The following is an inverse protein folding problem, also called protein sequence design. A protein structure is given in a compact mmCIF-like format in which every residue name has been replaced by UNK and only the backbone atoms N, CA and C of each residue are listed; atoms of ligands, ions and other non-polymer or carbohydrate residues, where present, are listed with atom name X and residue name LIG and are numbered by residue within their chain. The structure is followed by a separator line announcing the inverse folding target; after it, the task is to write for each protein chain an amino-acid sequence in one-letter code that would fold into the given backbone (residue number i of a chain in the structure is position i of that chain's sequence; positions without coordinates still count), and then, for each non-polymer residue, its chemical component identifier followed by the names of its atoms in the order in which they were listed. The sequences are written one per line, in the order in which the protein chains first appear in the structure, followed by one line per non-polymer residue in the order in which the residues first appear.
data_IF_366699302149
#
_entry.id   IF_366699302149
#
_cell.length_a   1.000
_cell.length_b   1.000
_cell.length_c   1.000
_cell.angle_alpha   90.00
_cell.angle_beta   90.00
_cell.angle_gamma   90.00
#
_symmetry.space_group_name_H-M   'P 1'
#
loop_
_entity.id
_entity.type
_entity.pdbx_description
1 polymer ?
#
# COMPACT_ATOMS: atom_id res chain seq x y z
N UNK A 1 -43.67 18.33 -5.96
CA UNK A 1 -42.36 19.16 -5.35
C UNK A 1 -42.25 18.12 -4.70
N UNK A 2 -40.85 17.09 -4.64
CA UNK A 2 -40.05 16.09 -3.57
C UNK A 2 -38.55 16.74 -2.72
N UNK A 3 -39.35 17.27 -1.90
CA UNK A 3 -38.38 17.79 -0.89
C UNK A 3 -37.81 16.38 -0.67
N UNK A 4 -36.32 15.96 -0.81
CA UNK A 4 -35.17 15.08 -0.42
C UNK A 4 -35.43 15.21 0.44
N UNK A 5 -34.84 14.07 1.48
CA UNK A 5 -34.80 13.28 2.07
C UNK A 5 -33.50 13.75 2.27
N UNK A 6 -32.62 15.00 2.76
CA UNK A 6 -31.81 15.19 3.25
C UNK A 6 -31.27 14.97 4.60
N UNK A 7 -30.70 13.96 4.87
CA UNK A 7 -30.31 14.32 6.55
C UNK A 7 -30.09 15.13 7.27
N UNK A 8 -30.68 15.34 8.47
CA UNK A 8 -30.49 16.89 9.03
C UNK A 8 -28.91 17.35 9.30
N UNK A 9 -28.57 18.42 9.22
CA UNK A 9 -27.21 18.96 9.44
C UNK A 9 -26.36 18.50 10.31
N UNK A 10 -26.80 17.69 11.93
CA UNK A 10 -26.09 17.13 12.75
C UNK A 10 -25.97 15.87 12.06
N UNK A 11 -26.76 14.50 11.82
CA UNK A 11 -26.98 13.91 11.40
C UNK A 11 -25.74 13.23 10.74
N UNK A 12 -25.62 14.51 9.56
CA UNK A 12 -24.65 14.53 8.61
C UNK A 12 -23.29 14.62 9.18
N UNK A 13 -23.43 15.51 10.36
CA UNK A 13 -22.11 15.55 10.99
C UNK A 13 -21.35 14.35 11.86
N UNK A 14 -22.47 13.51 12.35
CA UNK A 14 -22.04 12.67 13.42
C UNK A 14 -21.66 11.61 12.45
N UNK A 15 -22.20 11.30 11.42
CA UNK A 15 -21.71 10.06 10.13
C UNK A 15 -20.11 10.52 9.55
N UNK A 16 -20.02 12.15 9.20
CA UNK A 16 -18.94 12.39 8.89
C UNK A 16 -17.90 11.81 9.99
N UNK A 17 -18.34 12.33 10.92
CA UNK A 17 -17.07 12.12 12.61
C UNK A 17 -17.03 10.66 12.88
N UNK A 18 -18.10 9.69 12.44
CA UNK A 18 -17.98 8.29 12.56
C UNK A 18 -16.85 8.14 11.62
N UNK A 19 -17.17 7.97 10.39
CA UNK A 19 -16.45 7.94 9.29
C UNK A 19 -14.35 8.52 9.48
N UNK A 20 -14.27 9.54 9.52
CA UNK A 20 -13.10 10.63 10.39
C UNK A 20 -12.94 9.57 11.25
N UNK A 21 -13.09 8.71 12.12
CA UNK A 21 -12.73 8.37 13.68
C UNK A 21 -12.72 6.76 12.98
N UNK A 22 -13.34 6.08 11.73
CA UNK A 22 -12.89 5.00 11.43
C UNK A 22 -11.34 4.79 10.00
N UNK A 23 -11.14 6.00 9.67
CA UNK A 23 -10.14 6.18 9.00
C UNK A 23 -8.65 6.19 9.84
N UNK A 24 -8.23 4.71 9.92
CA UNK A 24 -7.38 4.40 10.72
C UNK A 24 -5.96 5.33 10.10
N UNK A 25 -5.47 5.87 10.99
CA UNK A 25 -4.14 6.94 10.78
C UNK A 25 -3.31 6.16 10.18
N UNK A 26 -3.30 6.53 8.61
CA UNK A 26 -3.15 6.31 7.50
C UNK A 26 -1.40 6.43 7.60
N UNK A 27 -0.87 5.36 7.42
CA UNK A 27 0.87 5.86 7.45
C UNK A 27 1.10 7.06 5.77
N UNK A 28 2.09 7.80 6.64
CA UNK A 28 2.72 8.83 5.34
C UNK A 28 3.19 8.28 4.26
N UNK A 29 2.66 8.75 2.95
CA UNK A 29 2.78 8.59 1.76
C UNK A 29 4.13 7.65 1.32
N UNK A 30 5.18 7.97 2.16
CA UNK A 30 6.39 7.99 1.96
C UNK A 30 6.64 6.70 2.44
N UNK A 31 6.12 6.11 3.33
CA UNK A 31 5.92 4.98 3.61
C UNK A 31 5.86 3.86 2.70
N UNK A 32 4.64 4.02 2.31
CA UNK A 32 3.90 3.04 1.31
C UNK A 32 4.67 2.99 0.09
N UNK A 33 5.45 4.24 -0.51
CA UNK A 33 6.10 4.16 -1.71
C UNK A 33 7.29 3.33 -1.32
N UNK A 34 8.41 3.74 0.16
CA UNK A 34 9.43 3.37 0.27
C UNK A 34 9.17 1.51 0.25
N UNK A 35 7.71 0.98 0.76
CA UNK A 35 7.77 -0.04 0.68
C UNK A 35 7.22 -0.49 -0.42
N UNK A 36 6.29 -0.42 -0.85
CA UNK A 36 6.31 -0.89 -2.49
C UNK A 36 7.50 -1.14 -2.94
N UNK A 37 8.66 0.08 -3.24
CA UNK A 37 9.93 -0.08 -4.29
C UNK A 37 10.65 -1.43 -3.23
N UNK A 38 10.84 -1.47 -1.91
CA UNK A 38 11.75 -2.74 -1.23
C UNK A 38 11.26 -3.80 -2.11
N UNK A 39 9.58 -4.01 -1.92
CA UNK A 39 8.94 -5.33 -1.81
C UNK A 39 9.04 -5.41 -3.59
N UNK A 40 9.50 -4.47 -4.58
CA UNK A 40 9.46 -4.29 -5.48
C UNK A 40 11.04 -5.40 -6.32
N UNK A 41 11.71 -4.56 -5.47
CA UNK A 41 13.17 -4.92 -5.82
C UNK A 41 13.28 -6.28 -5.11
N UNK A 42 12.75 -6.70 -4.58
CA UNK A 42 13.21 -8.13 -3.63
C UNK A 42 12.25 -9.28 -4.20
N UNK A 43 11.10 -9.01 -4.79
CA UNK A 43 10.45 -9.76 -6.04
C UNK A 43 11.22 -10.15 -7.43
N UNK A 44 11.77 -9.19 -7.94
CA UNK A 44 12.75 -8.74 -8.77
C UNK A 44 13.87 -9.52 -8.87
N UNK A 45 14.65 -9.33 -7.52
CA UNK A 45 16.09 -9.99 -6.94
C UNK A 45 15.58 -11.40 -6.60
N UNK A 46 14.40 -11.98 -6.11
CA UNK A 46 13.76 -13.61 -6.08
C UNK A 46 14.01 -14.33 -7.27
N UNK A 47 13.34 -13.81 -7.95
CA UNK A 47 13.56 -14.36 -10.02
C UNK A 47 14.58 -14.38 -10.38
N UNK A 48 15.49 -12.98 -10.24
CA UNK A 48 17.17 -13.25 -11.00
C UNK A 48 17.69 -14.72 -10.45
N UNK A 49 17.86 -14.35 -8.86
CA UNK A 49 18.36 -15.78 -7.95
C UNK A 49 17.48 -17.24 -8.91
N UNK A 50 15.99 -17.29 -8.71
CA UNK A 50 16.15 -18.15 -8.89
C UNK A 50 16.00 -18.90 -10.52
N UNK A 51 16.40 -17.80 -11.23
CA UNK A 51 16.65 -18.03 -13.13
C UNK A 51 18.20 -18.12 -12.97
N UNK A 52 19.26 -17.91 -11.88
CA UNK A 52 20.49 -17.93 -12.14
C UNK A 52 21.05 -18.86 -11.52
N UNK A 53 20.68 -19.87 -10.39
CA UNK A 53 20.92 -20.24 -9.40
C UNK A 53 22.10 -19.81 -8.52
N UNK A 54 22.20 -18.05 -8.02
CA UNK A 54 23.23 -17.74 -7.51
C UNK A 54 22.63 -16.91 -6.56
N UNK A 55 22.84 -17.04 -5.25
CA UNK A 55 22.02 -16.78 -3.68
C UNK A 55 22.72 -15.07 -3.67
N UNK A 56 22.10 -14.47 -4.59
CA UNK A 56 22.61 -12.83 -4.31
C UNK A 56 22.32 -12.55 -2.89
N UNK A 57 21.39 -12.52 -2.59
CA UNK A 57 20.83 -12.06 -1.20
C UNK A 57 21.34 -13.16 -0.16
N UNK A 58 21.94 -14.15 -0.64
CA UNK A 58 22.91 -14.69 0.55
C UNK A 58 22.25 -15.73 1.78
N UNK A 59 20.87 -15.28 1.94
CA UNK A 59 20.29 -15.90 2.96
C UNK A 59 20.14 -17.40 3.36
N UNK A 60 19.51 -18.08 2.28
CA UNK A 60 20.17 -19.36 1.57
C UNK A 60 20.49 -19.68 0.50
N UNK A 61 21.53 -21.17 1.12
CA UNK A 61 22.34 -21.64 -0.48
C UNK A 61 21.04 -22.55 -1.30
N UNK A 62 21.28 -22.33 -2.63
CA UNK A 62 20.48 -23.30 -3.83
C UNK A 62 20.59 -24.91 -3.47
N UNK A 63 21.08 -25.84 -2.33
CA UNK A 63 20.96 -26.63 -1.71
C UNK A 63 19.89 -26.64 -0.98
N UNK A 64 19.39 -25.87 0.01
CA UNK A 64 18.27 -25.64 0.51
C UNK A 64 17.03 -26.20 -0.44
N UNK A 65 16.50 -27.18 -0.06
CA UNK A 65 14.93 -27.26 -0.59
C UNK A 65 14.04 -26.26 -0.20
N UNK A 66 13.92 -25.36 0.73
CA UNK A 66 13.41 -24.11 1.30
C UNK A 66 13.64 -22.47 0.10
N UNK A 67 15.09 -22.65 -0.36
CA UNK A 67 15.03 -21.64 -0.87
C UNK A 67 14.53 -21.37 -2.01
N UNK A 68 13.70 -22.59 -2.98
CA UNK A 68 13.28 -22.48 -3.86
C UNK A 68 11.92 -21.23 -3.81
N UNK A 69 10.96 -22.28 -2.49
CA UNK A 69 9.76 -21.97 -1.83
C UNK A 69 9.95 -20.93 -1.60
N UNK A 70 11.07 -20.43 -0.82
CA UNK A 70 10.90 -18.72 -0.16
C UNK A 70 11.00 -17.69 -1.93
N UNK A 71 11.55 -18.29 -2.20
CA UNK A 71 11.82 -16.92 -3.35
C UNK A 71 10.58 -17.19 -4.72
N UNK A 72 9.88 -18.03 -4.44
CA UNK A 72 8.98 -18.35 -5.61
C UNK A 72 7.61 -17.78 -4.80
N UNK A 73 7.75 -17.57 -3.49
CA UNK A 73 6.65 -17.01 -2.45
C UNK A 73 6.87 -15.37 -3.14
N UNK A 74 7.94 -15.08 -2.70
CA UNK A 74 7.94 -13.25 -2.76
C UNK A 74 8.65 -13.09 -4.16
N UNK A 75 9.02 -14.08 -5.13
CA UNK A 75 8.71 -13.51 -6.77
C UNK A 75 7.03 -13.38 -6.64
N UNK A 76 6.61 -14.81 -6.58
CA UNK A 76 5.00 -14.52 -6.76
C UNK A 76 4.19 -13.25 -6.19
N UNK A 77 4.45 -13.19 -4.80
CA UNK A 77 3.55 -12.40 -3.99
C UNK A 77 3.86 -10.58 -4.04
N UNK A 78 5.23 -11.00 -3.88
CA UNK A 78 6.08 -9.51 -4.57
C UNK A 78 5.21 -8.28 -5.42
N UNK A 79 4.94 -8.80 -5.97
CA UNK A 79 4.82 -7.71 -7.67
C UNK A 79 3.29 -7.67 -6.60
N UNK A 80 1.95 -8.35 -6.65
CA UNK A 80 0.74 -8.15 -6.17
C UNK A 80 0.86 -7.05 -4.52
N UNK A 81 2.25 -7.30 -3.67
CA UNK A 81 1.81 -6.48 -2.31
C UNK A 81 2.35 -5.25 -2.77
N UNK A 82 3.36 -4.90 -4.08
CA UNK A 82 4.39 -3.86 -4.59
C UNK A 82 3.30 -2.93 -4.76
N UNK A 83 2.27 -3.16 -6.13
CA UNK A 83 1.33 -2.75 -6.70
C UNK A 83 0.23 -2.32 -5.82
N UNK A 84 -0.04 -3.49 -4.63
CA UNK A 84 -1.07 -2.75 -3.68
C UNK A 84 -0.62 -1.44 -2.82
N UNK A 85 0.52 -1.37 -2.29
CA UNK A 85 1.33 -0.62 -1.17
C UNK A 85 1.47 0.86 -2.26
N UNK A 86 2.06 0.89 -3.57
CA UNK A 86 1.69 1.39 -4.42
C UNK A 86 0.60 2.52 -4.72
N UNK A 87 -0.75 1.62 -4.91
CA UNK A 87 -1.92 2.18 -4.81
C UNK A 87 -2.18 2.82 -3.87
N UNK A 88 -2.10 2.42 -2.41
CA UNK A 88 -2.32 3.00 -1.15
C UNK A 88 -1.36 4.64 -0.60
N UNK A 89 0.17 5.02 -1.53
CA UNK A 89 0.89 5.51 -1.61
C UNK A 89 0.04 6.58 -2.49
N UNK A 90 -0.53 6.19 -3.40
CA UNK A 90 -1.19 7.26 -4.39
C UNK A 90 -2.47 7.83 -3.50
N UNK A 91 -3.36 7.59 -2.94
CA UNK A 91 -4.23 7.23 -2.22
C UNK A 91 -3.59 8.17 -0.89
N UNK A 92 -2.81 8.18 -0.51
CA UNK A 92 -2.25 9.00 1.28
C UNK A 92 -1.92 9.84 0.01
N UNK A 93 -1.13 10.38 -0.49
CA UNK A 93 -0.36 11.12 -1.06
C UNK A 93 -1.55 12.51 -1.80
N UNK A 94 -2.83 11.49 -2.21
CA UNK A 94 -3.94 12.65 -3.04
C UNK A 94 -4.44 13.25 -1.67
N UNK A 95 -5.08 12.64 -0.69
CA UNK A 95 -5.48 12.85 0.47
C UNK A 95 -4.91 13.74 1.32
N UNK A 96 -3.80 13.57 1.64
CA UNK A 96 -2.43 14.52 1.67
C UNK A 96 -2.69 16.16 1.13
N UNK A 97 -3.05 16.16 -0.73
CA UNK A 97 -3.37 16.99 -1.41
C UNK A 97 -4.76 17.65 -0.87
N UNK A 98 -5.65 17.07 -0.80
CA UNK A 98 -7.17 17.76 -0.68
C UNK A 98 -7.14 18.15 0.93
N UNK A 99 -6.45 17.73 2.34
CA UNK A 99 -6.17 18.69 2.97
C UNK A 99 -5.29 19.87 2.65
N UNK A 100 -4.39 20.38 1.85
CA UNK A 100 -3.69 21.12 2.24
C UNK A 100 -4.48 22.20 1.32
N UNK A 101 -5.07 21.71 0.29
CA UNK A 101 -6.08 22.37 -0.64
C UNK A 101 -7.24 23.35 0.21
N UNK A 102 -7.72 22.54 1.10
CA UNK A 102 -8.96 22.64 2.12
C UNK A 102 -8.59 23.67 3.50
N UNK A 103 -7.05 23.75 3.53
CA UNK A 103 -6.65 24.53 4.33
C UNK A 103 -6.60 25.79 3.98
N UNK A 104 -5.95 25.55 2.72
CA UNK A 104 -5.26 27.06 1.84
C UNK A 104 -6.58 27.69 1.28
N UNK A 105 -8.27 26.87 1.29
CA UNK A 105 -9.34 27.83 1.29
C UNK A 105 -9.99 28.03 -0.24
N UNK A 106 -8.94 27.15 -1.09
CA UNK A 106 -9.74 27.16 -2.49
C UNK A 106 -10.90 25.55 -2.90
#
# INVERSE_FOLDING_TARGET
MKEKDELPPWARKEKERELASMEKKDLPFGVFLLGSAIVAIAATGSWFELANKNPIFGVLGPDNPLWTVILGFFGVSGYPTAGFLFYKAIQSANKDFERADKADGY
#
